data_IF_989319636738
#
_entry.id   IF_989319636738
#
_cell.length_a   1.000
_cell.length_b   1.000
_cell.length_c   1.000
_cell.angle_alpha   90.00
_cell.angle_beta   90.00
_cell.angle_gamma   90.00
#
_symmetry.space_group_name_H-M   'P 1'
#
loop_
_entity.id
_entity.type
_entity.pdbx_description
1 polymer ?
#
# COMPACT_ATOMS: atom_id res chain seq x y z
N UNK A 1 18.45 -31.13 -15.69
CA UNK A 1 17.30 -31.05 -15.13
C UNK A 1 16.64 -29.25 -15.69
N UNK A 2 16.11 -29.60 -16.86
CA UNK A 2 15.40 -29.21 -17.93
C UNK A 2 14.11 -28.01 -16.21
N UNK A 3 14.06 -26.82 -16.85
CA UNK A 3 12.90 -26.10 -16.24
C UNK A 3 12.69 -25.18 -17.18
N UNK A 4 11.71 -25.46 -17.82
CA UNK A 4 10.71 -24.73 -18.92
C UNK A 4 11.17 -23.55 -19.04
N UNK A 5 11.11 -22.79 -19.81
CA UNK A 5 10.78 -21.39 -20.30
C UNK A 5 9.56 -21.10 -21.10
N UNK A 6 9.02 -21.02 -20.08
CA UNK A 6 7.16 -20.32 -20.26
C UNK A 6 7.14 -18.75 -20.82
N UNK A 7 7.42 -19.01 -22.22
CA UNK A 7 6.95 -17.55 -22.82
C UNK A 7 5.55 -17.63 -22.60
N UNK A 8 5.61 -16.05 -22.02
CA UNK A 8 4.02 -15.60 -21.67
C UNK A 8 3.71 -15.26 -23.01
N UNK A 9 2.51 -15.77 -23.60
CA UNK A 9 2.10 -15.75 -24.13
C UNK A 9 1.69 -13.98 -24.80
N UNK A 10 2.44 -13.30 -25.60
CA UNK A 10 1.86 -11.71 -25.82
C UNK A 10 0.23 -12.02 -26.81
N UNK A 11 -0.85 -11.43 -25.76
CA UNK A 11 -1.72 -11.28 -25.96
C UNK A 11 -1.58 -10.22 -27.02
N UNK A 12 -1.36 -10.14 -28.82
CA UNK A 12 -2.13 -9.27 -29.65
C UNK A 12 -3.02 -9.00 -28.94
N UNK A 13 -3.92 -7.70 -28.34
CA UNK A 13 -5.04 -7.38 -28.57
C UNK A 13 -5.52 -6.78 -30.21
N UNK A 14 -6.00 -8.33 -31.02
CA UNK A 14 -6.46 -7.19 -32.33
C UNK A 14 -7.84 -6.65 -32.18
N UNK A 15 -7.27 -5.58 -32.38
CA UNK A 15 -8.33 -4.27 -32.82
C UNK A 15 -9.54 -4.65 -33.57
N UNK A 16 -10.41 -5.38 -33.00
CA UNK A 16 -12.06 -5.74 -33.60
C UNK A 16 -12.23 -4.05 -33.63
N UNK A 17 -11.90 -3.41 -34.58
CA UNK A 17 -13.08 -2.23 -34.96
C UNK A 17 -14.16 -2.63 -35.91
N UNK A 18 -15.31 -2.63 -35.10
CA UNK A 18 -16.17 -3.09 -35.66
C UNK A 18 -16.90 -1.86 -36.72
N UNK A 19 -17.18 -1.74 -37.79
CA UNK A 19 -17.40 -0.69 -38.67
C UNK A 19 -18.79 -0.08 -38.36
N UNK A 20 -18.72 0.89 -38.20
CA UNK A 20 -19.94 1.92 -37.58
C UNK A 20 -20.66 1.79 -39.12
N UNK A 21 -22.25 1.46 -38.93
CA UNK A 21 -23.86 1.22 -39.75
C UNK A 21 -23.62 2.73 -40.28
N UNK A 22 -23.81 2.72 -41.44
CA UNK A 22 -23.79 4.29 -42.25
C UNK A 22 -25.40 4.62 -42.16
N UNK A 23 -24.81 6.16 -42.06
CA UNK A 23 -26.36 7.32 -41.80
C UNK A 23 -27.52 6.49 -42.58
N UNK A 24 -28.29 6.52 -42.25
CA UNK A 24 -29.79 6.09 -42.97
C UNK A 24 -30.52 7.57 -43.78
N UNK A 25 -30.38 8.00 -45.11
CA UNK A 25 -30.81 9.23 -45.48
C UNK A 25 -32.64 9.38 -44.93
N UNK A 26 -32.80 10.52 -43.82
CA UNK A 26 -33.75 11.73 -43.64
C UNK A 26 -34.06 11.55 -44.32
N UNK A 27 -35.51 11.28 -45.49
CA UNK A 27 -36.09 11.97 -46.41
C UNK A 27 -36.37 13.40 -46.29
N UNK A 28 -35.98 14.21 -46.60
CA UNK A 28 -35.88 15.67 -46.60
C UNK A 28 -37.17 15.73 -47.58
N UNK A 29 -38.32 16.13 -46.51
CA UNK A 29 -39.93 16.52 -47.29
C UNK A 29 -39.45 17.79 -47.78
N UNK A 30 -39.59 18.18 -48.89
CA UNK A 30 -39.26 19.30 -49.76
C UNK A 30 -40.93 20.16 -49.12
N UNK A 31 -41.13 20.96 -48.53
CA UNK A 31 -41.79 22.00 -48.63
C UNK A 31 -41.92 22.67 -49.63
N UNK A 32 -42.56 22.40 -50.49
CA UNK A 32 -42.75 23.55 -51.50
C UNK A 32 -42.94 25.06 -51.24
N UNK A 33 -42.13 26.43 -51.48
CA UNK A 33 -42.69 27.14 -51.80
C UNK A 33 -43.08 27.81 -52.53
N UNK A 34 -44.22 27.40 -53.01
CA UNK A 34 -45.38 28.14 -54.06
C UNK A 34 -45.50 29.88 -53.58
N UNK A 35 -44.41 30.56 -54.12
CA UNK A 35 -45.00 31.80 -53.95
C UNK A 35 -46.14 31.91 -55.30
N UNK A 36 -47.36 32.58 -55.05
CA UNK A 36 -48.20 32.98 -55.05
C UNK A 36 -49.20 33.93 -55.09
N UNK A 37 -49.42 35.62 -55.67
CA UNK A 37 -49.17 36.85 -55.24
C UNK A 37 -50.77 37.26 -55.15
N UNK A 38 -50.60 37.83 -54.01
CA UNK A 38 -51.99 38.86 -53.71
C UNK A 38 -52.95 39.32 -54.86
N UNK A 39 -53.69 39.27 -54.72
CA UNK A 39 -54.50 40.09 -55.65
C UNK A 39 -55.62 40.91 -54.60
N UNK A 40 -55.88 41.97 -55.16
CA UNK A 40 -57.38 42.97 -54.36
C UNK A 40 -57.11 43.55 -53.00
N UNK A 41 -56.40 44.29 -53.41
CA UNK A 41 -56.10 45.99 -53.28
C UNK A 41 -57.28 47.30 -54.02
N UNK A 42 -58.13 46.74 -54.35
CA UNK A 42 -59.37 47.53 -54.96
C UNK A 42 -60.91 47.45 -55.18
N UNK A 43 -61.40 48.28 -53.75
CA UNK A 43 -62.82 48.36 -53.83
C UNK A 43 -63.23 49.26 -52.75
N UNK A 44 -63.24 50.67 -52.90
CA UNK A 44 -64.17 51.81 -51.97
C UNK A 44 -64.74 51.74 -53.02
N UNK A 45 -66.08 51.63 -52.70
CA UNK A 45 -67.09 52.52 -53.13
C UNK A 45 -68.60 51.83 -52.60
N UNK A 46 -68.57 52.20 -51.28
CA UNK A 46 -70.28 52.60 -50.40
C UNK A 46 -71.80 52.06 -51.72
N UNK A 47 -72.53 51.24 -51.07
CA UNK A 47 -73.58 51.50 -51.12
C UNK A 47 -74.86 50.36 -50.42
N UNK A 48 -75.12 51.30 -49.45
CA UNK A 48 -76.75 50.61 -48.90
C UNK A 48 -77.13 48.96 -48.59
N UNK A 49 -78.02 48.68 -47.34
CA UNK A 49 -77.96 47.98 -46.88
C UNK A 49 -78.96 46.96 -47.90
N UNK A 50 -78.96 45.95 -47.57
CA UNK A 50 -79.60 44.89 -47.97
C UNK A 50 -79.14 43.64 -46.87
N UNK A 51 -80.26 43.77 -46.13
CA UNK A 51 -80.83 43.18 -44.65
C UNK A 51 -81.87 41.53 -46.09
N UNK A 52 -80.43 40.70 -46.25
CA UNK A 52 -81.47 39.46 -46.74
C UNK A 52 -82.00 38.63 -45.49
N UNK A 53 -83.70 38.33 -46.35
CA UNK A 53 -84.38 37.91 -45.35
C UNK A 53 -83.65 36.60 -44.99
N UNK A 54 -82.70 36.59 -44.11
CA UNK A 54 -82.12 35.58 -43.05
C UNK A 54 -82.16 36.32 -42.13
N UNK A 55 -82.15 37.31 -41.38
CA UNK A 55 -82.51 38.03 -40.19
C UNK A 55 -83.99 37.89 -39.36
N UNK A 56 -84.74 37.12 -40.42
CA UNK A 56 -86.54 36.83 -39.48
C UNK A 56 -86.46 35.18 -38.80
N UNK A 57 -85.17 34.38 -39.24
CA UNK A 57 -85.60 33.26 -38.61
C UNK A 57 -84.83 32.95 -37.50
N UNK A 58 -85.03 32.96 -36.51
CA UNK A 58 -84.30 32.87 -34.76
C UNK A 58 -83.80 30.92 -34.86
N UNK A 59 -84.13 30.51 -35.68
CA UNK A 59 -83.59 29.13 -36.00
C UNK A 59 -82.00 29.39 -36.76
N UNK A 60 -81.98 29.78 -38.07
CA UNK A 60 -80.97 30.54 -38.64
C UNK A 60 -79.45 31.13 -37.56
N UNK A 61 -80.19 32.10 -37.29
CA UNK A 61 -79.14 32.84 -36.13
C UNK A 61 -78.61 32.16 -35.07
N UNK A 62 -79.62 30.81 -34.46
CA UNK A 62 -78.91 30.15 -33.90
C UNK A 62 -78.01 29.19 -33.64
N UNK A 63 -78.29 28.60 -35.06
CA UNK A 63 -77.07 27.85 -35.77
C UNK A 63 -75.91 28.71 -36.64
N UNK A 64 -76.14 30.05 -36.75
CA UNK A 64 -75.28 30.66 -36.92
C UNK A 64 -74.17 30.85 -35.74
N UNK A 65 -74.70 31.40 -34.73
CA UNK A 65 -73.90 31.39 -33.67
C UNK A 65 -73.39 29.84 -33.27
N UNK A 66 -73.78 28.69 -32.94
CA UNK A 66 -73.38 27.30 -32.49
C UNK A 66 -72.31 27.15 -33.59
N UNK A 67 -71.97 27.35 -34.69
CA UNK A 67 -71.03 26.96 -35.80
C UNK A 67 -69.97 28.00 -35.55
N UNK A 68 -70.38 29.54 -35.53
CA UNK A 68 -69.10 30.58 -35.18
C UNK A 68 -68.45 29.99 -33.75
N UNK A 69 -69.35 29.88 -32.63
CA UNK A 69 -68.24 29.20 -31.20
C UNK A 69 -67.57 27.64 -31.63
N UNK A 70 -68.35 26.65 -32.77
CA UNK A 70 -67.65 25.61 -32.84
C UNK A 70 -66.33 25.98 -33.36
N UNK A 71 -66.41 26.91 -34.80
CA UNK A 71 -64.96 27.45 -35.02
C UNK A 71 -64.17 28.18 -33.92
N UNK A 72 -64.74 29.36 -33.41
CA UNK A 72 -63.86 29.71 -32.08
C UNK A 72 -62.98 28.48 -31.33
N UNK A 73 -63.92 27.70 -30.92
CA UNK A 73 -63.35 26.37 -29.90
C UNK A 73 -62.36 25.49 -31.19
N UNK A 74 -62.50 25.50 -32.08
CA UNK A 74 -62.00 24.92 -32.82
C UNK A 74 -60.44 25.20 -33.13
N UNK A 75 -60.60 26.34 -33.31
CA UNK A 75 -59.26 27.52 -33.55
C UNK A 75 -58.07 27.57 -32.36
N UNK A 76 -59.24 27.81 -30.90
CA UNK A 76 -58.54 27.53 -29.51
C UNK A 76 -57.98 26.37 -28.92
N UNK A 77 -58.38 25.35 -29.62
CA UNK A 77 -57.46 23.83 -29.60
C UNK A 77 -56.51 23.43 -30.80
N UNK A 78 -56.66 24.17 -32.07
CA UNK A 78 -55.88 24.05 -32.94
C UNK A 78 -54.49 25.13 -32.20
N UNK A 79 -54.63 26.57 -31.78
CA UNK A 79 -53.61 27.26 -31.22
C UNK A 79 -52.94 26.09 -29.84
N UNK A 80 -53.46 25.69 -29.05
CA UNK A 80 -53.19 25.19 -27.87
C UNK A 80 -52.75 23.88 -27.97
N UNK A 81 -52.91 23.27 -29.29
CA UNK A 81 -52.35 21.93 -29.74
C UNK A 81 -50.75 22.37 -30.62
N UNK A 82 -50.87 23.21 -31.33
CA UNK A 82 -49.87 23.70 -32.03
C UNK A 82 -48.58 24.75 -30.86
N UNK A 83 -49.18 25.41 -30.08
CA UNK A 83 -48.12 25.93 -28.66
C UNK A 83 -48.10 24.45 -27.78
N UNK A 84 -48.25 23.51 -27.65
CA UNK A 84 -48.10 22.73 -27.18
C UNK A 84 -46.83 21.47 -27.73
N UNK A 85 -47.20 21.44 -29.02
CA UNK A 85 -46.07 21.08 -29.86
C UNK A 85 -44.93 21.62 -29.87
N UNK A 86 -44.79 22.77 -29.76
CA UNK A 86 -43.66 23.71 -29.76
C UNK A 86 -42.78 23.57 -28.79
N UNK A 87 -43.93 23.66 -27.46
CA UNK A 87 -43.24 23.66 -26.15
C UNK A 87 -42.47 22.43 -25.58
N UNK A 88 -43.15 21.07 -26.26
CA UNK A 88 -42.52 19.91 -26.15
C UNK A 88 -41.27 19.42 -26.93
N UNK A 89 -41.40 19.97 -28.46
CA UNK A 89 -40.38 19.87 -29.49
C UNK A 89 -38.61 20.76 -28.83
N UNK A 90 -39.16 22.11 -27.95
CA UNK A 90 -38.05 22.71 -27.63
C UNK A 90 -37.53 22.22 -26.11
N UNK A 91 -38.70 21.63 -25.01
CA UNK A 91 -38.20 21.07 -23.71
C UNK A 91 -37.22 19.69 -24.02
N UNK A 92 -37.47 18.72 -25.54
CA UNK A 92 -36.60 17.58 -25.98
C UNK A 92 -35.48 18.47 -26.57
N UNK A 93 -35.45 19.24 -27.39
CA UNK A 93 -34.04 19.52 -27.81
C UNK A 93 -33.46 20.31 -26.87
N UNK A 94 -33.65 21.13 -25.23
CA UNK A 94 -33.13 21.27 -24.68
C UNK A 94 -32.54 20.04 -23.37
N UNK A 95 -33.26 18.89 -23.69
CA UNK A 95 -32.83 17.78 -23.09
C UNK A 95 -31.42 17.04 -23.73
N UNK A 96 -31.93 16.76 -25.11
CA UNK A 96 -30.74 16.78 -25.68
C UNK A 96 -29.80 16.97 -25.75
N UNK A 97 -29.76 18.57 -25.31
CA UNK A 97 -28.91 19.27 -25.60
C UNK A 97 -28.09 19.62 -24.14
N UNK A 98 -28.36 19.49 -22.99
CA UNK A 98 -28.07 19.36 -22.04
C UNK A 98 -27.11 17.78 -21.73
N UNK A 99 -28.18 16.84 -22.33
CA UNK A 99 -27.44 15.29 -22.52
C UNK A 99 -25.84 15.30 -23.10
N UNK A 100 -26.15 16.08 -24.26
CA UNK A 100 -24.94 16.40 -25.57
C UNK A 100 -23.92 16.97 -24.37
N UNK A 101 -24.45 18.26 -24.10
CA UNK A 101 -23.20 18.70 -23.26
C UNK A 101 -22.42 18.16 -21.44
N UNK A 102 -23.25 17.41 -21.21
CA UNK A 102 -22.82 16.79 -19.97
C UNK A 102 -22.36 15.71 -20.46
N UNK A 103 -22.20 15.14 -21.33
CA UNK A 103 -21.87 13.59 -22.00
C UNK A 103 -20.17 14.06 -23.07
N UNK A 104 -20.25 15.45 -23.17
CA UNK A 104 -19.14 16.07 -23.53
C UNK A 104 -17.82 16.75 -22.00
N UNK A 105 -18.78 16.76 -21.22
CA UNK A 105 -17.69 17.57 -20.12
C UNK A 105 -17.66 15.69 -19.17
N UNK A 106 -18.44 14.81 -19.01
CA UNK A 106 -18.06 13.59 -18.51
C UNK A 106 -16.70 12.75 -19.12
N UNK A 107 -16.89 13.10 -20.59
CA UNK A 107 -15.78 12.65 -21.51
C UNK A 107 -14.43 13.28 -21.47
N UNK A 108 -14.18 14.67 -21.17
CA UNK A 108 -13.22 15.65 -21.24
C UNK A 108 -12.42 15.23 -19.67
N UNK A 109 -13.34 15.00 -18.84
CA UNK A 109 -12.70 14.59 -17.33
C UNK A 109 -12.61 12.83 -17.15
N UNK A 110 -12.93 11.93 -17.67
CA UNK A 110 -12.32 11.22 -18.50
C UNK A 110 -11.09 11.29 -18.98
N UNK A 111 -10.78 11.74 -20.01
CA UNK A 111 -9.80 12.12 -20.90
C UNK A 111 -8.99 12.88 -19.47
N UNK A 112 -9.08 13.56 -19.07
CA UNK A 112 -8.21 14.59 -18.05
C UNK A 112 -7.75 13.03 -17.14
N UNK A 113 -8.43 12.68 -16.21
CA UNK A 113 -8.13 11.53 -15.25
C UNK A 113 -7.17 10.26 -16.07
N UNK A 114 -7.19 9.86 -17.01
CA UNK A 114 -6.36 8.97 -17.66
C UNK A 114 -4.99 9.27 -17.87
N UNK A 115 -5.32 10.84 -18.74
CA UNK A 115 -3.92 11.42 -18.91
C UNK A 115 -2.87 11.71 -17.40
N UNK A 116 -3.73 12.24 -16.28
CA UNK A 116 -2.99 12.32 -14.88
C UNK A 116 -2.75 10.46 -14.96
N UNK A 117 -3.27 9.62 -14.57
CA UNK A 117 -3.18 8.24 -14.41
C UNK A 117 -1.44 7.82 -15.22
N UNK A 118 -1.59 8.39 -16.48
CA UNK A 118 -0.26 8.27 -17.74
C UNK A 118 0.68 8.99 -16.97
N UNK A 119 0.72 9.69 -16.78
CA UNK A 119 1.46 10.76 -15.99
C UNK A 119 2.08 10.21 -14.72
N UNK A 120 1.35 10.11 -14.04
CA UNK A 120 1.47 8.87 -12.75
C UNK A 120 2.39 7.60 -12.98
N UNK A 121 2.16 6.33 -13.65
CA UNK A 121 2.61 5.48 -14.29
C UNK A 121 4.12 6.00 -14.72
N UNK A 122 4.26 6.70 -15.82
CA UNK A 122 5.48 7.45 -16.74
C UNK A 122 6.31 7.44 -15.42
N UNK A 123 5.99 8.31 -13.97
CA UNK A 123 6.94 8.49 -13.38
C UNK A 123 6.99 7.35 -12.28
N UNK A 124 6.40 6.33 -12.38
CA UNK A 124 6.64 5.46 -11.72
C UNK A 124 7.22 4.18 -11.94
N UNK A 125 7.38 4.34 -13.48
CA UNK A 125 7.78 3.38 -14.32
C UNK A 125 9.18 3.96 -14.22
N UNK A 126 9.59 5.05 -14.49
CA UNK A 126 11.34 6.00 -14.11
C UNK A 126 11.77 5.81 -12.88
N UNK A 127 11.14 5.24 -11.55
CA UNK A 127 11.39 5.23 -10.62
C UNK A 127 11.97 3.82 -10.34
N UNK A 128 11.00 2.46 -10.78
CA UNK A 128 10.93 0.87 -10.99
C UNK A 128 12.70 1.08 -11.62
N UNK A 129 12.44 1.68 -13.17
CA UNK A 129 14.07 1.42 -13.83
C UNK A 129 15.10 2.12 -13.04
N UNK A 130 15.11 3.18 -11.88
CA UNK A 130 16.35 3.39 -11.19
C UNK A 130 16.44 2.56 -9.92
N UNK A 131 15.43 1.87 -9.01
CA UNK A 131 15.49 1.15 -8.11
C UNK A 131 16.07 -0.26 -8.71
N UNK A 132 15.90 -0.66 -9.90
CA UNK A 132 16.28 -1.94 -10.50
C UNK A 132 17.66 -1.19 -10.65
N UNK A 133 18.57 -0.34 -11.55
CA UNK A 133 19.69 -0.08 -11.58
C UNK A 133 20.40 0.12 -9.84
N UNK A 134 20.15 0.78 -9.31
CA UNK A 134 20.38 0.58 -7.97
C UNK A 134 20.74 -0.49 -7.39
N UNK A 135 19.08 -2.02 -7.16
CA UNK A 135 19.61 -3.41 -6.92
C UNK A 135 20.68 -3.90 -7.43
N UNK A 136 21.00 -3.53 -8.98
CA UNK A 136 21.65 -4.57 -9.42
C UNK A 136 23.38 -3.91 -9.13
N UNK A 137 23.56 -2.87 -9.18
CA UNK A 137 24.96 -2.45 -8.40
C UNK A 137 24.95 -2.52 -6.89
N UNK A 138 24.38 -2.75 -6.16
CA UNK A 138 24.14 -3.31 -4.71
C UNK A 138 24.98 -4.88 -4.93
N UNK A 139 24.17 -5.74 -5.71
CA UNK A 139 24.13 -7.18 -6.13
C UNK A 139 25.66 -7.28 -6.03
N UNK A 140 26.36 -6.49 -7.42
CA UNK A 140 27.69 -6.44 -7.51
C UNK A 140 28.36 -6.01 -6.57
N UNK A 141 28.49 -4.79 -5.52
CA UNK A 141 28.96 -4.93 -4.74
C UNK A 141 29.10 -5.80 -3.51
N UNK A 142 28.11 -6.62 -3.12
CA UNK A 142 27.64 -7.68 -2.21
C UNK A 142 28.65 -8.60 -3.05
N UNK A 143 28.91 -8.74 -4.18
CA UNK A 143 29.63 -10.09 -5.34
C UNK A 143 31.02 -9.78 -4.58
N UNK A 144 31.23 -9.03 -4.63
CA UNK A 144 32.38 -7.93 -4.59
C UNK A 144 32.80 -8.03 -3.13
N UNK A 145 32.27 -7.28 -2.06
CA UNK A 145 32.56 -8.04 -0.72
C UNK A 145 32.56 -9.10 -0.12
N UNK A 146 31.74 -10.30 -0.68
CA UNK A 146 31.53 -11.94 -0.76
C UNK A 146 32.95 -12.27 -0.56
N UNK A 147 33.59 -12.12 -2.26
CA UNK A 147 35.40 -12.54 -2.74
C UNK A 147 36.00 -11.99 -2.41
N UNK A 148 35.62 -10.41 -1.77
CA UNK A 148 36.89 -10.51 -0.51
C UNK A 148 37.04 -10.69 0.59
N UNK A 149 36.12 -11.28 1.54
CA UNK A 149 35.65 -11.48 2.85
C UNK A 149 36.51 -13.37 2.68
N UNK A 150 35.98 -13.83 1.35
CA UNK A 150 36.75 -15.03 1.42
C UNK A 150 37.63 -15.20 0.99
N UNK A 151 38.69 -14.01 0.08
CA UNK A 151 40.13 -14.09 0.44
C UNK A 151 40.55 -13.59 1.61
N UNK A 152 40.45 -12.65 2.37
CA UNK A 152 40.86 -12.05 3.49
C UNK A 152 40.24 -14.03 4.47
N UNK A 153 39.78 -14.32 4.39
CA UNK A 153 39.31 -15.78 5.66
C UNK A 153 40.46 -16.46 4.80
N UNK A 154 40.82 -16.85 3.68
CA UNK A 154 41.85 -18.16 3.43
C UNK A 154 43.13 -17.19 3.76
N UNK A 155 43.57 -16.01 3.63
CA UNK A 155 44.60 -15.06 3.98
C UNK A 155 45.02 -15.50 5.54
N UNK A 156 43.87 -15.02 6.24
CA UNK A 156 44.33 -15.44 7.94
C UNK A 156 44.29 -16.87 8.29
N UNK A 157 43.73 -17.90 6.82
CA UNK A 157 43.43 -18.93 7.95
C UNK A 157 45.35 -19.62 7.37
N UNK A 158 46.20 -18.93 6.28
CA UNK A 158 47.30 -19.25 5.87
C UNK A 158 48.08 -18.76 6.73
N UNK A 159 48.05 -17.68 7.68
CA UNK A 159 48.80 -16.74 8.69
C UNK A 159 48.58 -17.79 9.62
N UNK A 160 47.00 -18.50 10.07
CA UNK A 160 47.25 -18.77 11.28
C UNK A 160 48.04 -20.61 11.20
N UNK A 161 48.19 -20.97 10.26
CA UNK A 161 49.04 -22.42 10.05
C UNK A 161 50.63 -21.57 10.32
N UNK A 162 50.81 -20.75 9.26
CA UNK A 162 52.21 -20.34 9.35
C UNK A 162 53.18 -20.16 11.05
N UNK A 163 51.94 -19.52 11.79
CA UNK A 163 52.39 -19.27 12.85
C UNK A 163 52.15 -20.42 14.00
N UNK A 164 51.39 -21.58 13.65
CA UNK A 164 51.23 -22.61 14.33
C UNK A 164 53.13 -23.61 13.63
N UNK A 165 52.85 -23.84 13.00
CA UNK A 165 54.19 -24.26 12.66
C UNK A 165 55.77 -23.36 12.88
N UNK A 166 55.36 -22.29 13.08
CA UNK A 166 56.37 -21.27 13.54
C UNK A 166 56.40 -21.52 15.08
N UNK A 167 55.27 -21.63 15.62
CA UNK A 167 55.40 -22.12 17.22
C UNK A 167 56.32 -23.61 17.29
N UNK A 168 55.28 -24.59 16.12
CA UNK A 168 56.09 -25.78 16.44
C UNK A 168 57.55 -25.44 16.41
N UNK A 169 57.69 -25.01 15.40
CA UNK A 169 59.51 -25.53 15.15
C UNK A 169 60.16 -24.59 16.25
N UNK A 170 59.70 -23.56 17.15
CA UNK A 170 60.01 -22.82 18.33
C UNK A 170 59.98 -23.66 19.36
N UNK A 171 59.05 -24.43 19.34
CA UNK A 171 58.86 -25.53 20.61
C UNK A 171 60.13 -26.92 20.42
N UNK A 172 60.09 -27.19 19.30
CA UNK A 172 61.69 -28.25 19.01
C UNK A 172 62.96 -27.59 19.24
N UNK A 173 62.87 -26.54 18.92
CA UNK A 173 64.28 -25.99 19.08
C UNK A 173 64.34 -26.10 20.77
N UNK A 174 63.69 -25.01 21.50
CA UNK A 174 63.52 -24.97 23.08
C UNK A 174 63.88 -26.43 23.41
N UNK A 175 63.18 -27.63 23.14
CA UNK A 175 63.07 -29.23 23.60
C UNK A 175 64.73 -29.38 22.89
N UNK A 176 65.44 -28.79 22.12
CA UNK A 176 67.03 -29.40 21.63
C UNK A 176 67.42 -28.26 22.55
N UNK A 177 67.62 -27.56 22.93
CA UNK A 177 68.49 -26.80 23.79
C UNK A 177 68.30 -26.93 25.17
N UNK A 178 68.02 -28.20 26.03
CA UNK A 178 67.78 -28.45 27.35
C UNK A 178 68.37 -30.04 27.22
N UNK A 179 69.04 -30.55 28.30
CA UNK A 179 69.99 -31.51 28.55
C UNK A 179 69.18 -32.55 28.40
N UNK A 180 70.02 -34.07 28.15
CA UNK A 180 68.85 -35.03 27.78
C UNK A 180 68.65 -35.76 29.20
N UNK A 181 67.60 -35.38 30.39
CA UNK A 181 66.74 -36.49 30.70
C UNK A 181 66.02 -37.55 30.13
N UNK A 182 66.57 -38.30 30.25
CA UNK A 182 66.15 -39.74 29.63
C UNK A 182 64.91 -40.21 30.57
N UNK A 183 63.65 -40.27 29.28
CA UNK A 183 62.58 -41.32 29.88
C UNK A 183 61.68 -41.39 28.61
N UNK A 184 61.65 -42.52 28.00
CA UNK A 184 60.79 -42.96 27.06
C UNK A 184 59.24 -43.17 27.06
N UNK A 185 58.31 -42.68 26.76
CA UNK A 185 57.13 -42.38 26.71
C UNK A 185 55.89 -41.45 25.84
N UNK A 186 55.09 -42.18 25.03
CA UNK A 186 53.22 -42.03 25.22
C UNK A 186 53.34 -41.18 23.62
N UNK A 187 52.39 -42.32 23.39
CA UNK A 187 51.41 -41.99 22.50
C UNK A 187 50.17 -41.51 22.49
N UNK A 188 50.49 -39.99 22.47
CA UNK A 188 48.77 -39.25 23.04
C UNK A 188 48.93 -37.91 22.13
N UNK A 189 48.46 -38.64 20.90
CA UNK A 189 47.87 -37.32 20.03
C UNK A 189 47.08 -37.72 19.23
N UNK A 190 45.93 -38.26 19.36
CA UNK A 190 44.60 -38.54 18.10
C UNK A 190 43.47 -38.60 19.11
N UNK A 191 43.81 -38.41 20.60
CA UNK A 191 42.22 -37.95 21.34
C UNK A 191 41.50 -36.67 21.68
N UNK A 192 42.54 -35.57 21.31
CA UNK A 192 42.20 -34.02 21.54
C UNK A 192 41.46 -33.65 20.53
N UNK A 193 41.39 -33.97 19.19
CA UNK A 193 40.76 -33.33 18.40
C UNK A 193 39.41 -33.97 17.95
N UNK A 194 39.06 -35.47 18.63
CA UNK A 194 37.99 -36.02 18.76
C UNK A 194 37.04 -35.49 19.59
N UNK A 195 37.97 -35.17 21.34
CA UNK A 195 37.02 -34.11 22.42
C UNK A 195 36.74 -33.35 22.05
N UNK A 196 37.34 -32.36 21.04
CA UNK A 196 36.45 -31.32 20.49
C UNK A 196 35.72 -31.08 19.48
N UNK A 197 35.41 -32.40 18.81
CA UNK A 197 34.29 -32.47 17.67
C UNK A 197 33.11 -32.92 18.43
N UNK A 198 33.11 -33.90 19.64
CA UNK A 198 31.89 -34.05 20.09
C UNK A 198 31.51 -33.00 21.27
N UNK A 199 32.40 -32.06 21.80
CA UNK A 199 31.94 -31.02 22.93
C UNK A 199 31.25 -29.84 21.76
N UNK A 200 32.02 -29.68 20.53
CA UNK A 200 31.33 -28.92 19.49
C UNK A 200 30.09 -29.36 18.88
N UNK A 201 29.74 -30.70 18.82
CA UNK A 201 28.32 -31.41 18.41
C UNK A 201 27.76 -30.80 19.83
N UNK A 202 27.86 -31.25 21.01
CA UNK A 202 27.29 -31.42 22.03
C UNK A 202 26.55 -29.72 22.48
N UNK A 203 27.64 -28.81 22.09
CA UNK A 203 27.04 -27.27 21.87
C UNK A 203 26.53 -26.86 21.11
N UNK A 204 26.31 -27.72 19.57
CA UNK A 204 25.76 -27.33 18.82
C UNK A 204 24.10 -27.72 18.95
N UNK A 205 23.90 -28.96 19.52
CA UNK A 205 22.64 -29.62 20.08
C UNK A 205 21.85 -28.54 21.12
N UNK A 206 22.94 -28.07 21.79
CA UNK A 206 22.52 -26.83 23.10
C UNK A 206 21.83 -25.35 22.96
N UNK A 207 22.48 -25.20 21.39
CA UNK A 207 21.81 -24.03 20.52
C UNK A 207 20.89 -25.09 19.78
N UNK A 208 20.67 -25.35 19.68
CA UNK A 208 19.37 -25.54 18.77
C UNK A 208 18.31 -25.71 19.91
N UNK A 209 18.29 -26.06 20.71
CA UNK A 209 17.50 -26.27 22.00
C UNK A 209 17.12 -25.09 22.44
N UNK A 210 18.11 -24.18 22.54
CA UNK A 210 18.10 -22.67 23.23
C UNK A 210 16.78 -21.89 21.93
N UNK A 211 17.52 -22.20 20.45
CA UNK A 211 16.51 -21.60 19.56
C UNK A 211 15.36 -21.91 19.97
N UNK A 212 14.90 -23.36 19.93
CA UNK A 212 13.81 -23.81 20.10
C UNK A 212 12.74 -23.69 21.19
N UNK A 213 13.29 -23.64 22.12
CA UNK A 213 12.61 -22.39 23.02
C UNK A 213 12.36 -21.49 22.98
N UNK A 214 12.80 -20.32 22.79
CA UNK A 214 13.15 -19.21 22.03
C UNK A 214 11.79 -18.85 20.91
N UNK A 215 11.58 -19.46 20.14
CA UNK A 215 11.16 -19.45 18.79
C UNK A 215 9.00 -20.09 19.50
N UNK A 216 9.67 -20.48 20.11
CA UNK A 216 8.13 -21.19 21.19
C UNK A 216 7.32 -20.10 22.03
N UNK A 217 8.23 -19.46 22.75
CA UNK A 217 7.72 -18.39 23.22
C UNK A 217 7.37 -16.96 22.85
N UNK A 218 8.38 -16.88 21.38
CA UNK A 218 7.81 -16.06 20.49
C UNK A 218 6.25 -16.28 20.02
N UNK A 219 6.43 -17.24 19.49
CA UNK A 219 4.72 -17.85 18.85
C UNK A 219 3.87 -17.61 20.33
N UNK A 220 4.37 -17.67 21.30
CA UNK A 220 3.42 -17.55 22.47
C UNK A 220 2.60 -16.30 22.93
N UNK A 221 3.95 -15.44 22.74
CA UNK A 221 4.17 -14.00 23.13
C UNK A 221 3.91 -13.17 22.41
N UNK A 222 4.37 -13.49 21.56
CA UNK A 222 4.41 -12.62 19.65
C UNK A 222 5.80 -11.36 20.39
N UNK A 223 6.88 -11.92 21.02
CA UNK A 223 8.47 -11.05 21.53
C UNK A 223 8.70 -11.70 21.22
N UNK A 224 9.58 -11.13 20.43
CA UNK A 224 11.31 -11.52 19.64
C UNK A 224 12.41 -10.69 20.21
N UNK A 225 13.77 -11.65 20.53
CA UNK A 225 14.58 -10.57 20.96
C UNK A 225 15.79 -10.72 19.62
N UNK A 226 16.07 -9.82 19.39
CA UNK A 226 16.67 -9.81 18.26
C UNK A 226 18.22 -10.01 18.50
N UNK A 227 18.95 -9.14 19.44
CA UNK A 227 19.81 -9.45 20.30
C UNK A 227 20.10 -8.84 21.20
N UNK A 228 21.52 -9.83 21.78
CA UNK A 228 21.93 -8.93 23.05
C UNK A 228 23.05 -8.42 23.19
N UNK A 229 23.29 -7.08 23.86
CA UNK A 229 24.60 -6.25 24.11
C UNK A 229 24.72 -6.33 25.67
N UNK A 230 26.09 -7.32 25.75
CA UNK A 230 26.31 -7.22 27.24
C UNK A 230 27.46 -6.53 27.64
N UNK A 231 26.95 -5.65 28.10
CA UNK A 231 28.26 -4.66 29.15
C UNK A 231 28.85 -5.04 30.62
N UNK A 232 29.83 -4.42 30.65
CA UNK A 232 29.76 -4.44 31.92
C UNK A 232 29.40 -4.10 33.18
N UNK A 233 28.09 -3.32 33.17
CA UNK A 233 27.55 -3.05 34.19
C UNK A 233 25.72 -3.23 33.73
N UNK A 234 25.65 -3.04 32.23
CA UNK A 234 24.27 -3.46 32.15
C UNK A 234 24.06 -4.45 30.60
N UNK A 235 22.88 -5.41 31.06
CA UNK A 235 22.34 -5.92 29.74
C UNK A 235 21.60 -5.27 28.74
N UNK A 236 21.74 -4.84 27.47
CA UNK A 236 20.54 -4.19 26.48
C UNK A 236 20.31 -5.49 25.71
N UNK A 237 18.57 -5.54 25.52
CA UNK A 237 18.18 -6.26 24.71
C UNK A 237 17.25 -5.70 23.78
N UNK A 238 17.98 -6.24 22.53
CA UNK A 238 16.99 -5.33 21.04
C UNK A 238 15.01 -6.52 20.80
N UNK A 239 14.34 -5.52 21.62
CA UNK A 239 12.91 -6.61 21.70
C UNK A 239 11.78 -5.73 20.73
N UNK A 240 11.43 -6.79 19.61
CA UNK A 240 10.17 -6.72 18.78
C UNK A 240 9.31 -7.46 19.26
N UNK A 241 8.21 -6.54 19.75
CA UNK A 241 6.66 -7.19 19.84
C UNK A 241 6.13 -7.09 18.71
N UNK A 242 5.25 -8.18 18.22
CA UNK A 242 4.27 -8.49 17.29
C UNK A 242 2.66 -8.23 17.58
N UNK A 243 1.65 -8.20 17.17
CA UNK A 243 0.73 -7.52 17.10
C UNK A 243 -0.34 -7.58 15.72
N UNK A 244 -1.55 -7.22 16.31
CA UNK A 244 -2.36 -6.95 15.41
C UNK A 244 -2.18 -5.77 14.87
N UNK A 245 -1.95 -4.69 14.98
CA UNK A 245 -1.31 -3.12 14.88
C UNK A 245 -0.25 -2.91 14.69
N UNK A 246 0.68 -3.97 13.95
CA UNK A 246 1.76 -3.55 13.54
C UNK A 246 3.15 -4.36 14.85
N UNK A 247 4.46 -3.42 14.51
CA UNK A 247 5.43 -4.17 15.21
C UNK A 247 5.59 -3.20 16.30
N UNK A 248 6.25 -2.99 17.28
CA UNK A 248 6.80 -2.30 18.21
C UNK A 248 8.30 -2.65 18.78
N UNK A 249 8.55 -1.81 18.21
CA UNK A 249 10.02 -2.43 18.68
C UNK A 249 11.33 -1.27 19.77
N UNK A 250 11.69 -1.98 20.67
CA UNK A 250 12.24 -1.29 21.44
C UNK A 250 13.14 -1.81 22.26
N UNK A 251 14.65 -1.03 22.93
CA UNK A 251 15.52 -1.81 24.18
C UNK A 251 14.68 -1.66 25.53
N UNK A 252 15.44 -2.72 25.68
CA UNK A 252 15.14 -3.33 27.57
C UNK A 252 16.14 -3.50 28.18
N UNK A 253 17.27 -2.62 28.90
CA UNK A 253 17.90 -2.34 29.48
C UNK A 253 17.77 -2.96 31.04
N UNK A 254 18.69 -3.95 31.72
CA UNK A 254 18.53 -4.29 32.78
C UNK A 254 20.11 -4.19 33.12
N UNK A 255 19.80 -3.09 34.34
CA UNK A 255 21.45 -2.73 35.00
C UNK A 255 21.63 -3.48 35.96
N UNK A 256 22.97 -3.98 36.29
CA UNK A 256 23.25 -5.18 37.43
C UNK A 256 23.79 -4.43 38.55
N UNK A 257 23.02 -3.38 38.80
CA UNK A 257 23.50 -2.68 40.04
C UNK A 257 23.31 -3.18 40.91
N UNK A 258 24.83 -3.13 41.74
CA UNK A 258 25.45 -3.06 42.71
C UNK A 258 24.74 -2.45 43.83
N UNK A 259 23.33 -2.49 44.47
CA UNK A 259 22.74 -1.49 45.16
C UNK A 259 23.31 -1.91 46.66
N UNK A 260 25.33 -1.61 46.57
CA UNK A 260 25.82 -1.61 47.77
C UNK A 260 25.54 -0.36 48.40
N UNK A 261 24.51 -0.52 49.30
CA UNK A 261 24.15 0.69 50.49
C UNK A 261 25.43 -0.06 51.32
N UNK A 262 26.36 1.02 51.38
CA UNK A 262 27.52 0.96 52.20
C UNK A 262 27.23 0.56 53.75
N UNK A 263 27.78 -1.14 53.72
CA UNK A 263 27.61 -1.92 54.69
C UNK A 263 27.70 -3.49 54.89
N UNK A 264 27.42 -4.11 53.86
CA UNK A 264 26.87 -5.58 54.14
C UNK A 264 26.61 -6.36 52.68
N UNK A 265 28.11 -7.34 52.72
CA UNK A 265 28.33 -7.98 51.53
C UNK A 265 26.81 -8.64 51.39
N UNK A 266 25.50 -8.68 50.76
CA UNK A 266 24.56 -9.35 50.58
C UNK A 266 24.57 -9.91 49.10
N UNK A 267 24.27 -10.63 47.96
CA UNK A 267 24.11 -10.96 46.98
C UNK A 267 22.18 -9.80 46.76
N UNK A 268 22.98 -9.17 45.32
CA UNK A 268 21.86 -7.99 45.30
C UNK A 268 20.19 -9.32 45.47
N UNK A 269 19.09 -8.60 45.40
CA UNK A 269 18.20 -8.94 45.72
C UNK A 269 17.58 -9.19 44.12
N UNK A 270 17.05 -10.10 43.47
CA UNK A 270 16.82 -10.58 42.46
C UNK A 270 15.54 -9.27 42.09
N UNK A 271 14.95 -9.44 42.69
CA UNK A 271 13.70 -8.22 42.88
C UNK A 271 14.04 -6.91 42.34
N UNK A 272 15.47 -6.61 42.88
CA UNK A 272 15.80 -4.65 42.90
C UNK A 272 16.53 -4.46 41.53
N UNK A 273 16.60 -5.79 40.03
CA UNK A 273 16.85 -5.11 39.18
C UNK A 273 16.37 -4.03 38.69
N UNK A 274 16.10 -2.76 38.14
CA UNK A 274 15.18 -2.27 37.76
C UNK A 274 15.78 -2.34 36.00
N UNK A 275 14.85 -1.89 35.00
CA UNK A 275 14.45 -2.14 33.92
C UNK A 275 14.23 -0.58 32.86
N UNK A 276 15.11 -0.61 32.21
CA UNK A 276 15.40 0.69 31.63
C UNK A 276 14.29 0.58 29.93
N UNK A 277 13.32 1.03 29.65
CA UNK A 277 12.77 1.03 28.23
C UNK A 277 12.71 2.28 27.94
N UNK A 278 13.44 2.04 26.38
CA UNK A 278 13.28 2.73 24.93
C UNK A 278 12.94 2.60 23.73
N UNK A 279 11.57 3.46 23.89
CA UNK A 279 10.88 2.98 22.89
C UNK A 279 12.22 3.17 21.52
N UNK A 280 11.63 2.60 19.87
CA UNK A 280 12.43 2.66 18.82
C UNK A 280 10.90 2.97 17.85
N UNK A 281 10.81 4.00 17.65
CA UNK A 281 9.75 4.31 16.67
C UNK A 281 10.11 5.11 15.33
N UNK A 282 9.34 4.36 14.56
CA UNK A 282 9.44 5.46 12.88
C UNK A 282 8.03 6.25 12.08
N UNK A 283 8.33 7.45 12.48
CA UNK A 283 7.13 8.70 11.92
C UNK A 283 6.54 8.48 11.41
N UNK A 284 7.17 7.15 10.11
CA UNK A 284 6.40 6.50 8.79
C UNK A 284 5.48 5.56 9.04
N UNK A 285 6.47 4.92 9.62
CA UNK A 285 5.47 2.91 9.69
C UNK A 285 4.80 3.11 10.96
N UNK A 286 5.20 4.04 11.95
CA UNK A 286 4.30 3.65 13.52
C UNK A 286 2.88 4.35 13.83
N UNK A 287 2.60 5.67 12.72
CA UNK A 287 1.70 6.31 12.75
C UNK A 287 0.66 5.98 13.42
N UNK A 288 -0.51 4.83 13.02
CA UNK A 288 -1.33 4.12 13.48
C UNK A 288 -1.36 3.62 14.74
N UNK A 289 0.48 2.96 15.11
CA UNK A 289 0.51 2.51 16.27
C UNK A 289 0.08 3.43 17.61
N UNK A 290 1.06 4.48 16.98
CA UNK A 290 1.41 5.66 18.10
C UNK A 290 -0.16 6.39 18.88
N UNK A 291 -0.85 6.48 17.76
CA UNK A 291 -2.30 6.74 18.30
C UNK A 291 -3.22 5.98 19.14
N UNK A 292 -2.46 4.74 19.19
CA UNK A 292 -3.12 3.42 20.20
C UNK A 292 -2.23 4.00 21.73
N UNK A 293 -1.35 3.99 21.34
CA UNK A 293 -0.34 3.62 22.25
C UNK A 293 -0.29 4.87 23.45
N UNK A 294 -0.10 4.63 25.18
CA UNK A 294 0.18 5.63 26.32
C UNK A 294 0.88 6.35 25.66
N UNK A 295 0.84 7.39 26.53
CA UNK A 295 2.06 8.75 26.32
C UNK A 295 3.16 7.77 26.82
N UNK A 296 3.04 7.07 28.20
CA UNK A 296 4.22 6.82 28.77
C UNK A 296 4.89 5.17 28.26
N UNK A 297 4.48 5.19 26.95
CA UNK A 297 5.24 3.98 26.29
C UNK A 297 5.47 4.69 25.17
N UNK A 298 5.57 5.72 25.17
CA UNK A 298 6.14 6.70 23.90
C UNK A 298 7.05 7.21 24.70
N UNK A 299 7.80 7.24 25.45
CA UNK A 299 8.79 7.72 26.35
C UNK A 299 9.69 6.72 27.28
N UNK A 300 10.91 7.41 26.83
CA UNK A 300 11.49 6.17 28.10
C UNK A 300 11.55 6.55 29.64
N UNK A 301 11.51 5.09 30.22
CA UNK A 301 10.73 4.38 31.25
C UNK A 301 11.59 3.63 31.91
N UNK A 302 11.85 4.16 33.25
CA UNK A 302 12.45 3.15 34.37
C UNK A 302 11.33 2.36 34.84
N UNK A 303 11.90 0.82 35.50
CA UNK A 303 10.70 0.55 36.39
C UNK A 303 11.16 -0.79 36.98
N UNK A 304 10.67 -1.21 38.26
CA UNK A 304 11.50 -2.63 38.82
C UNK A 304 10.92 -3.85 38.24
N UNK A 305 11.37 -5.09 38.46
CA UNK A 305 11.54 -6.26 38.32
C UNK A 305 9.95 -6.56 38.20
N UNK A 306 9.73 -6.06 39.57
CA UNK A 306 8.40 -6.47 39.76
C UNK A 306 7.11 -6.33 39.06
N UNK A 307 7.13 -4.85 38.26
CA UNK A 307 6.63 -4.61 37.60
C UNK A 307 6.61 -4.72 35.97
N UNK A 308 7.91 -5.43 35.66
CA UNK A 308 7.81 -6.15 34.38
C UNK A 308 6.78 -6.42 33.32
N UNK A 309 6.03 -7.58 34.30
CA UNK A 309 5.08 -8.42 34.06
C UNK A 309 3.74 -7.42 33.85
N UNK A 310 3.67 -6.28 34.64
CA UNK A 310 2.56 -5.47 34.31
C UNK A 310 2.77 -4.88 33.06
N UNK A 311 4.03 -4.01 32.82
CA UNK A 311 4.78 -3.25 31.36
C UNK A 311 3.92 -3.94 30.60
N UNK A 312 4.62 -5.66 30.88
CA UNK A 312 4.41 -7.03 29.39
C UNK A 312 2.79 -6.91 28.93
N UNK A 313 1.97 -6.71 30.10
CA UNK A 313 0.39 -7.16 29.73
C UNK A 313 -0.19 -5.94 29.27
N UNK A 314 0.75 -4.65 29.41
CA UNK A 314 0.14 -3.35 28.48
C UNK A 314 0.14 -3.51 27.36
N UNK A 315 1.72 -3.51 26.98
CA UNK A 315 2.34 -3.74 25.90
C UNK A 315 1.32 -4.60 24.65
N UNK A 316 1.13 -5.99 25.38
CA UNK A 316 0.17 -6.78 24.90
C UNK A 316 -1.15 -6.24 24.19
N UNK A 317 -2.07 -5.79 25.81
CA UNK A 317 -3.44 -4.99 25.37
C UNK A 317 -3.31 -3.64 24.30
N UNK A 318 -2.33 -3.24 24.13
CA UNK A 318 -2.01 -1.91 23.07
C UNK A 318 -2.06 -2.70 22.02
N UNK A 319 -1.24 -3.60 22.03
CA UNK A 319 -1.09 -4.42 20.45
C UNK A 319 -2.10 -5.15 19.97
N UNK A 320 -2.94 -5.18 20.79
CA UNK A 320 -4.23 -6.48 20.57
C UNK A 320 -5.57 -5.72 20.49
N UNK A 321 -5.31 -4.20 20.92
CA UNK A 321 -7.19 -3.29 20.52
C UNK A 321 -7.39 -3.48 19.10
N UNK A 322 -8.56 -3.37 18.65
CA UNK A 322 -8.73 -2.97 17.53
C UNK A 322 -9.26 -1.36 17.30
N UNK A 323 -8.55 -0.94 16.03
CA UNK A 323 -8.98 0.47 15.44
C UNK A 323 -10.42 0.18 15.79
N UNK A 324 -11.10 1.21 16.26
CA UNK A 324 -12.73 1.35 15.71
C UNK A 324 -12.45 2.65 14.98
N UNK A 325 -12.54 1.90 13.53
CA UNK A 325 -12.93 3.02 12.51
C UNK A 325 -13.88 4.46 13.27
#
# INVERSE_FOLDING_TARGET
MDVEERDLLRVEEESIVAPLPPPRPVLARARSASRQPDPLAQIRHRRQGSASDSERDPGLRRRLGDMTKKYEALEGKYKALREASVVEAQSNFEKLRKATEQKAKDQDEVIAALKRELAAQSKTNTEVKTLRAKLAAQEAENARLTAESKALSASLQDSRNEIRALTAKLSTARAASEPPAKMPGSAVKVRANQAVATAVAAKSEEVKLLKLKEDLYSDLTGLMIRGIQREADEDTYDCIQTGRNGTLRFYLTVSHQTSAVAGTPGPTSYEDAEFAYTPLFDAMNDQDLLDILPDYLTEEIAFPRSSAAKFYTKVVDCMSRKFEE
#
